data_IF_176581098776
#
_entry.id   IF_176581098776
#
_cell.length_a   1.000
_cell.length_b   1.000
_cell.length_c   1.000
_cell.angle_alpha   90.00
_cell.angle_beta   90.00
_cell.angle_gamma   90.00
#
_symmetry.space_group_name_H-M   'P 1'
#
loop_
_entity.id
_entity.type
_entity.pdbx_description
1 polymer ?
#
# COMPACT_ATOMS: atom_id res chain seq x y z
N UNK A 1 6.66 -12.88 -5.30
CA UNK A 1 7.77 -12.52 -4.29
C UNK A 1 7.46 -12.29 -2.94
N UNK A 2 6.62 -11.94 -2.05
CA UNK A 2 6.20 -11.88 -0.46
C UNK A 2 5.45 -12.99 -0.31
N UNK A 3 4.57 -13.82 -1.22
CA UNK A 3 3.43 -15.12 -0.91
C UNK A 3 4.80 -15.81 -1.24
N UNK A 4 5.71 -16.11 -1.66
CA UNK A 4 6.56 -17.23 -1.73
C UNK A 4 7.83 -17.13 -0.12
N UNK A 5 8.24 -15.87 0.09
CA UNK A 5 8.53 -15.53 1.37
C UNK A 5 7.66 -15.83 2.41
N UNK A 6 6.62 -15.64 2.61
CA UNK A 6 5.38 -15.88 3.78
C UNK A 6 5.31 -17.46 3.75
N UNK A 7 5.24 -18.04 2.33
CA UNK A 7 5.18 -19.25 2.64
C UNK A 7 6.04 -20.32 3.40
N UNK A 8 7.40 -19.60 2.80
CA UNK A 8 8.82 -20.37 3.46
C UNK A 8 9.25 -20.07 4.71
N UNK A 9 8.73 -18.94 5.27
CA UNK A 9 8.18 -18.36 6.81
C UNK A 9 7.66 -19.43 7.91
N UNK A 10 6.18 -20.27 7.23
CA UNK A 10 5.28 -20.30 7.29
C UNK A 10 4.21 -19.29 8.34
N UNK A 11 3.97 -18.22 7.54
CA UNK A 11 3.22 -17.38 7.47
C UNK A 11 2.26 -17.51 7.13
N UNK A 12 0.84 -16.99 7.67
CA UNK A 12 -0.22 -17.26 7.17
C UNK A 12 -0.48 -16.45 5.72
N UNK A 13 -1.22 -16.95 5.12
CA UNK A 13 -1.67 -16.76 3.75
C UNK A 13 -2.91 -16.97 3.36
N UNK A 14 -3.73 -15.75 2.38
CA UNK A 14 -5.05 -16.21 2.22
C UNK A 14 -6.15 -16.16 3.23
N UNK A 15 -6.17 -15.55 4.46
CA UNK A 15 -6.98 -15.58 5.38
C UNK A 15 -7.62 -14.34 5.09
N UNK A 16 -8.70 -14.66 5.98
CA UNK A 16 -10.31 -13.81 6.11
C UNK A 16 -9.86 -12.49 6.50
N UNK A 17 -10.28 -11.06 6.01
CA UNK A 17 -9.98 -9.90 6.85
C UNK A 17 -10.83 -9.79 8.37
N UNK A 18 -9.24 -9.70 9.14
CA UNK A 18 -9.63 -9.49 10.87
C UNK A 18 -10.56 -11.06 11.18
N UNK A 19 -10.21 -12.10 10.69
CA UNK A 19 -10.85 -13.31 11.63
C UNK A 19 -9.88 -13.55 12.81
N UNK A 20 -8.42 -12.94 13.00
CA UNK A 20 -7.30 -13.31 14.24
C UNK A 20 -7.08 -11.70 14.84
N UNK A 21 -7.80 -11.12 15.48
CA UNK A 21 -6.96 -10.00 15.98
C UNK A 21 -5.50 -9.95 16.27
N UNK A 22 -5.06 -11.00 16.72
CA UNK A 22 -3.40 -11.56 17.03
C UNK A 22 -2.72 -11.18 15.59
N UNK A 23 -3.15 -11.32 14.75
CA UNK A 23 -2.62 -11.48 13.32
C UNK A 23 -2.69 -9.90 12.55
N UNK A 24 -3.77 -9.27 13.33
CA UNK A 24 -4.29 -7.79 12.62
C UNK A 24 -3.25 -6.90 13.28
N UNK A 25 -3.04 -7.03 14.93
CA UNK A 25 -1.77 -7.12 15.68
C UNK A 25 -0.34 -7.00 15.21
N UNK A 26 -0.08 -8.13 15.03
CA UNK A 26 0.71 -8.57 14.37
C UNK A 26 1.20 -8.11 12.82
N UNK A 27 1.02 -7.76 12.05
CA UNK A 27 1.14 -6.92 10.72
C UNK A 27 1.14 -5.68 10.64
N UNK A 28 0.30 -5.33 11.84
CA UNK A 28 0.29 -3.43 12.08
C UNK A 28 1.76 -3.48 12.63
N UNK A 29 2.29 -4.19 13.48
CA UNK A 29 3.58 -3.99 14.41
C UNK A 29 4.44 -3.84 13.55
N UNK A 30 4.43 -5.22 12.55
CA UNK A 30 5.49 -4.55 11.64
C UNK A 30 5.74 -3.41 10.79
N UNK A 31 4.06 -2.80 9.80
CA UNK A 31 4.34 -2.07 9.77
C UNK A 31 4.74 -0.63 10.31
N UNK A 32 4.61 -0.15 11.45
CA UNK A 32 4.78 0.59 12.82
C UNK A 32 6.35 0.16 12.50
N UNK A 33 7.08 -0.12 12.98
CA UNK A 33 8.47 -1.14 12.87
C UNK A 33 9.36 -0.15 11.54
N UNK A 34 8.88 -0.73 10.69
CA UNK A 34 9.22 -0.25 9.07
C UNK A 34 9.24 1.37 9.52
N UNK A 35 8.02 1.76 9.16
CA UNK A 35 7.93 3.19 9.46
C UNK A 35 9.03 3.87 10.03
N UNK A 36 8.89 3.42 11.64
CA UNK A 36 10.02 3.92 12.59
C UNK A 36 11.58 4.24 12.11
N UNK A 37 11.82 3.17 11.43
CA UNK A 37 13.24 3.09 10.91
C UNK A 37 13.02 3.82 9.20
N UNK A 38 12.28 3.90 8.93
CA UNK A 38 12.33 5.23 7.47
C UNK A 38 12.02 6.75 8.30
N UNK A 39 11.48 6.83 9.28
CA UNK A 39 11.11 8.15 9.68
C UNK A 39 12.87 8.92 9.99
N UNK A 40 13.06 7.95 10.68
CA UNK A 40 14.54 7.54 11.98
C UNK A 40 15.86 8.09 10.81
N UNK A 41 15.72 7.16 9.46
CA UNK A 41 16.46 7.70 8.25
C UNK A 41 16.35 9.30 7.72
N UNK A 42 14.95 9.22 7.51
CA UNK A 42 15.08 10.75 7.01
C UNK A 42 15.24 11.99 8.20
N UNK A 43 15.57 11.74 9.55
CA UNK A 43 15.62 12.46 10.29
C UNK A 43 16.84 12.45 10.13
N UNK A 44 17.94 11.39 10.28
CA UNK A 44 19.02 11.55 10.32
C UNK A 44 19.67 11.68 9.00
N UNK A 45 19.53 11.52 7.88
CA UNK A 45 19.80 11.91 6.26
C UNK A 45 21.41 11.37 6.31
N UNK A 46 21.54 9.90 6.49
CA UNK A 46 22.71 9.11 6.35
C UNK A 46 23.36 9.44 5.45
N UNK A 47 22.47 8.75 4.46
CA UNK A 47 22.73 8.27 2.28
C UNK A 47 21.85 8.15 1.70
N UNK A 48 21.39 8.26 0.65
CA UNK A 48 19.88 7.59 0.00
C UNK A 48 20.03 6.29 0.04
N UNK A 49 21.27 5.24 -0.46
CA UNK A 49 20.96 4.16 -0.07
C UNK A 49 20.19 3.17 1.24
N UNK A 50 20.60 4.04 1.60
CA UNK A 50 20.08 3.66 3.41
C UNK A 50 18.73 3.87 3.09
N UNK A 51 18.34 5.28 2.97
CA UNK A 51 16.98 5.22 2.86
C UNK A 51 16.04 4.60 1.77
N UNK A 52 16.48 4.43 0.73
CA UNK A 52 16.29 3.37 -0.43
C UNK A 52 15.52 2.05 0.48
N UNK A 53 16.76 1.61 1.04
CA UNK A 53 16.31 0.09 1.76
C UNK A 53 15.02 0.58 2.83
N UNK A 54 15.36 1.38 3.59
CA UNK A 54 13.82 1.81 4.54
C UNK A 54 12.21 1.63 3.87
N UNK A 55 12.28 2.27 2.73
CA UNK A 55 11.48 2.68 1.85
C UNK A 55 10.79 1.30 1.13
N UNK A 56 12.31 0.56 1.11
CA UNK A 56 11.70 -1.08 0.19
C UNK A 56 11.12 -1.67 1.21
N UNK A 57 12.06 -1.97 2.72
CA UNK A 57 11.03 -2.87 3.52
C UNK A 57 10.01 -2.34 3.89
N UNK A 58 9.73 -1.20 4.31
CA UNK A 58 8.05 -0.45 4.62
C UNK A 58 7.63 -1.00 3.37
N UNK A 59 7.64 -1.02 1.94
CA UNK A 59 7.02 -1.56 1.28
C UNK A 59 6.61 -3.24 1.23
N UNK A 60 7.91 -3.84 1.35
CA UNK A 60 7.59 -4.74 1.87
C UNK A 60 7.13 -5.82 2.58
N UNK A 61 6.72 -5.06 3.76
CA UNK A 61 5.96 -5.34 4.97
C UNK A 61 4.60 -4.88 4.58
N UNK A 62 4.50 -4.20 3.70
CA UNK A 62 2.62 -3.72 3.46
C UNK A 62 2.23 -4.97 2.27
N UNK A 63 3.28 -5.28 1.84
CA UNK A 63 2.66 -6.57 0.87
C UNK A 63 2.74 -7.97 1.60
N UNK A 64 3.28 -7.92 2.38
CA UNK A 64 3.19 -8.88 3.59
C UNK A 64 1.61 -9.30 4.35
N UNK A 65 1.33 -7.47 4.60
CA UNK A 65 -0.02 -7.51 5.14
C UNK A 65 -1.34 -8.01 3.90
N UNK A 66 -1.03 -7.73 2.61
CA UNK A 66 -2.20 -7.65 1.58
C UNK A 66 -1.87 -8.80 1.41
N UNK A 67 -0.66 -10.00 1.21
CA UNK A 67 -0.58 -11.22 0.82
C UNK A 67 -1.04 -12.43 2.31
N UNK A 68 -1.17 -11.88 3.52
CA UNK A 68 -2.00 -12.35 4.62
C UNK A 68 -3.52 -12.73 4.14
N UNK A 69 -4.04 -11.56 3.71
CA UNK A 69 -5.51 -11.72 3.43
C UNK A 69 -5.73 -12.11 1.58
N UNK A 70 -4.96 -13.07 1.30
CA UNK A 70 -4.92 -12.48 -0.11
C UNK A 70 -5.16 -11.95 -1.32
N UNK A 71 -5.06 -10.50 -0.80
CA UNK A 71 -5.27 -9.56 -1.52
C UNK A 71 -3.89 -9.19 -2.84
N UNK A 72 -4.37 -8.87 -4.16
CA UNK A 72 -3.40 -8.45 -5.02
C UNK A 72 -2.80 -7.13 -4.76
N UNK A 73 -1.89 -6.61 -3.76
CA UNK A 73 -2.04 -5.46 -3.85
C UNK A 73 -1.54 -4.58 -5.69
N UNK A 74 -0.76 -5.32 -6.04
CA UNK A 74 -0.46 -4.90 -7.34
C UNK A 74 -1.19 -4.50 -8.34
N UNK A 75 -2.29 -4.77 -8.72
CA UNK A 75 -3.51 -4.77 -9.46
C UNK A 75 -4.32 -3.62 -8.41
N UNK A 76 -4.26 -3.46 -7.17
CA UNK A 76 -5.29 -1.94 -6.32
C UNK A 76 -4.52 -0.99 -6.35
N UNK A 77 -2.49 -1.40 -6.68
CA UNK A 77 -2.22 -0.40 -6.89
C UNK A 77 -2.26 0.48 -8.28
N UNK A 78 -1.93 -0.67 -9.65
CA UNK A 78 -2.42 -0.11 -10.64
C UNK A 78 -3.72 0.44 -10.74
N UNK A 79 -4.77 0.17 -10.47
CA UNK A 79 -6.41 0.71 -10.12
C UNK A 79 -6.31 2.10 -9.58
N UNK A 80 -5.47 2.52 -8.59
CA UNK A 80 -4.89 3.75 -7.51
C UNK A 80 -4.16 4.20 -8.55
N UNK A 81 -3.06 4.21 -8.98
CA UNK A 81 -2.76 4.84 -10.24
C UNK A 81 -3.33 5.35 -11.43
N UNK A 82 -4.10 4.69 -11.87
CA UNK A 82 -5.01 4.89 -13.08
C UNK A 82 -6.40 6.02 -12.45
N UNK A 83 -7.20 5.85 -11.38
CA UNK A 83 -7.70 6.95 -11.06
C UNK A 83 -6.84 8.13 -10.42
N UNK A 84 -5.73 8.11 -10.18
CA UNK A 84 -4.54 9.43 -10.01
C UNK A 84 -4.14 10.05 -10.99
N UNK A 85 -4.51 9.45 -11.97
CA UNK A 85 -3.97 9.80 -13.68
C UNK A 85 -5.52 10.26 -14.01
N UNK A 86 -6.39 9.63 -13.84
CA UNK A 86 -7.63 10.55 -14.06
C UNK A 86 -8.35 11.97 -13.36
N UNK A 87 -7.30 12.55 -12.59
CA UNK A 87 -7.83 13.59 -12.01
C UNK A 87 -7.34 14.90 -12.99
N UNK A 88 -6.38 14.01 -13.92
CA UNK A 88 -5.80 15.77 -14.71
C UNK A 88 -6.95 16.06 -15.64
N UNK A 89 -6.72 17.39 -15.90
CA UNK A 89 -7.83 18.09 -16.80
C UNK A 89 -7.71 18.04 -17.96
N UNK A 90 -8.37 18.85 -18.81
CA UNK A 90 -8.61 18.70 -20.26
C UNK A 90 -7.39 18.80 -21.01
N UNK A 91 -6.52 19.71 -20.84
CA UNK A 91 -5.41 19.52 -21.41
C UNK A 91 -4.15 18.80 -20.62
N UNK A 92 -4.66 17.81 -19.95
CA UNK A 92 -3.64 16.74 -19.45
C UNK A 92 -2.42 17.13 -18.57
N UNK A 93 -2.56 18.05 -17.88
CA UNK A 93 -2.34 18.87 -16.38
C UNK A 93 -3.04 18.86 -14.84
N UNK A 94 -2.30 18.53 -14.00
CA UNK A 94 -2.89 18.52 -12.59
C UNK A 94 -3.64 20.03 -12.16
N UNK A 95 -5.09 19.77 -12.00
CA UNK A 95 -5.30 20.95 -11.06
C UNK A 95 -5.34 20.91 -10.21
N UNK A 96 -4.29 22.10 -9.44
CA UNK A 96 -4.00 21.70 -8.45
C UNK A 96 -5.38 23.00 -7.65
N UNK A 97 -4.85 22.64 -5.91
CA UNK A 97 -5.39 23.91 -5.26
C UNK A 97 -5.23 24.76 -4.49
N UNK A 98 -5.54 25.23 -3.68
CA UNK A 98 -4.77 26.53 -2.71
C UNK A 98 -3.42 25.62 -2.12
N UNK A 99 -4.09 24.75 -1.31
CA UNK A 99 -2.74 23.65 -0.45
C UNK A 99 -1.83 23.19 -1.31
N UNK A 100 -1.63 23.40 -2.86
CA UNK A 100 -1.13 22.76 -3.97
C UNK A 100 -1.68 20.94 -4.13
N UNK A 101 -2.76 20.76 -3.76
CA UNK A 101 -3.28 19.25 -3.61
C UNK A 101 -3.68 19.48 -4.98
N UNK A 102 -3.71 18.53 -5.79
CA UNK A 102 -4.10 17.65 -6.81
C UNK A 102 -5.20 17.44 -6.59
N UNK A 103 -6.82 18.14 -7.04
CA UNK A 103 -8.13 17.80 -7.62
C UNK A 103 -8.59 17.33 -8.52
N UNK A 104 -9.72 16.87 -8.29
CA UNK A 104 -9.98 15.81 -9.10
C UNK A 104 -10.63 16.20 -10.60
N UNK A 105 -10.19 16.62 -11.64
CA UNK A 105 -10.37 16.94 -13.05
C UNK A 105 -11.82 16.09 -13.53
N UNK A 106 -12.42 16.91 -14.83
CA UNK A 106 -13.75 16.47 -14.85
C UNK A 106 -13.64 14.58 -15.40
N UNK A 107 -12.35 13.84 -15.90
CA UNK A 107 -12.41 12.87 -15.73
C UNK A 107 -12.11 11.73 -14.67
N UNK A 108 -12.59 12.32 -13.94
CA UNK A 108 -11.92 11.64 -12.53
C UNK A 108 -12.78 10.50 -12.35
N UNK A 109 -12.37 9.41 -12.21
CA UNK A 109 -13.00 7.86 -11.86
C UNK A 109 -12.10 7.26 -10.58
N UNK A 110 -13.02 7.07 -9.23
CA UNK A 110 -13.02 6.57 -8.35
C UNK A 110 -11.98 4.76 -8.57
N UNK A 111 -11.13 4.48 -7.80
CA UNK A 111 -10.74 2.81 -8.56
C UNK A 111 -11.57 2.15 -8.20
N UNK A 112 -12.10 1.18 -8.59
CA UNK A 112 -12.68 0.16 -7.96
C UNK A 112 -11.79 -0.88 -7.14
N UNK A 113 -11.99 -1.40 -6.29
CA UNK A 113 -11.08 -2.25 -5.81
C UNK A 113 -11.96 -3.69 -4.93
N UNK A 114 -13.33 -3.79 -4.65
CA UNK A 114 -14.30 -4.59 -4.32
C UNK A 114 -14.14 -5.66 -4.72
N UNK A 115 -13.20 -6.05 -6.60
CA UNK A 115 -13.39 -7.07 -6.71
C UNK A 115 -11.85 -7.40 -6.14
N UNK A 116 -11.79 -7.26 -5.55
CA UNK A 116 -9.90 -7.63 -5.28
C UNK A 116 -9.65 -8.05 -3.57
N UNK A 117 -10.99 -8.28 -2.66
CA UNK A 117 -11.02 -8.39 -1.73
C UNK A 117 -12.53 -9.42 -1.32
N UNK A 118 -11.98 -10.31 -0.96
CA UNK A 118 -13.16 -11.04 -0.04
C UNK A 118 -13.91 -10.45 1.08
N UNK A 119 -15.24 -9.98 0.57
CA UNK A 119 -16.04 -9.22 1.22
C UNK A 119 -17.05 -10.23 2.28
N UNK A 120 -17.03 -10.27 3.63
CA UNK A 120 -17.78 -11.12 4.18
C UNK A 120 -19.18 -11.12 4.25
N UNK A 121 -19.85 -11.09 2.98
CA UNK A 121 -21.53 -10.81 2.29
C UNK A 121 -21.84 -11.93 1.34
N UNK A 122 -21.56 -13.48 1.78
CA UNK A 122 -22.03 -14.70 0.90
C UNK A 122 -22.01 -15.75 1.97
#
# INVERSE_FOLDING_TARGET
MVSDFASRMEQPLGEKWKFSKKLEDFRWDMIQEEYGEAFDESCNGNNPEAMLKELADLVYVIYGYAATYGWNLDKAVRRVHRSNMSKLGLDGKPLKGPDGKVQKGPNYKKPTLTDLVETNDE
#
